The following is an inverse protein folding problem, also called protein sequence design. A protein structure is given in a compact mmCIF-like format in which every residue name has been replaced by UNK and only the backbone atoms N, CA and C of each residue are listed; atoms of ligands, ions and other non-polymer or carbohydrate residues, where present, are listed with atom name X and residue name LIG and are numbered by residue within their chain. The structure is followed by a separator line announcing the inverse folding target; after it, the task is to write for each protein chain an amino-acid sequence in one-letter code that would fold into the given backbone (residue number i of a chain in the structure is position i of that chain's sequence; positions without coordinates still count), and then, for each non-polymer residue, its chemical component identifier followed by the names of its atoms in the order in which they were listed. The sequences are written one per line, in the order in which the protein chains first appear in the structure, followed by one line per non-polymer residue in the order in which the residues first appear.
data_IF_923884670003
#
_entry.id   IF_923884670003
#
_cell.length_a   1.000
_cell.length_b   1.000
_cell.length_c   1.000
_cell.angle_alpha   90.00
_cell.angle_beta   90.00
_cell.angle_gamma   90.00
#
_symmetry.space_group_name_H-M   'P 1'
#
loop_
_entity.id
_entity.type
_entity.pdbx_description
1 polymer ?
#
# COMPACT_ATOMS: atom_id res chain seq x y z
N UNK A 1 -1.71 7.00 48.74
CA UNK A 1 -2.43 7.23 49.61
C UNK A 1 -2.41 6.86 50.93
N UNK A 2 -2.92 7.08 51.71
CA UNK A 2 -2.66 6.16 53.76
C UNK A 2 -3.77 6.59 53.94
N UNK A 3 -4.28 5.74 54.85
CA UNK A 3 -5.27 5.37 55.53
C UNK A 3 -5.31 5.35 57.13
N UNK A 4 -6.09 5.71 58.16
CA UNK A 4 -5.64 5.49 59.29
C UNK A 4 -6.02 4.73 59.87
N UNK A 5 -5.21 4.26 61.21
CA UNK A 5 -5.61 2.96 61.56
C UNK A 5 -5.50 2.98 63.03
N UNK A 6 -5.97 2.50 64.01
CA UNK A 6 -5.56 2.21 65.48
C UNK A 6 -4.42 0.73 65.82
N UNK A 7 -3.41 1.10 65.70
CA UNK A 7 -2.10 0.24 65.90
C UNK A 7 -2.00 -0.03 67.44
N UNK A 8 -1.32 -1.32 67.44
CA UNK A 8 -0.28 -2.11 69.07
C UNK A 8 1.06 -1.71 68.27
N UNK A 9 1.59 -0.70 69.05
CA UNK A 9 2.62 -0.48 68.98
C UNK A 9 3.65 -1.25 69.78
N UNK A 10 4.87 -2.23 69.44
CA UNK A 10 5.78 -2.84 69.72
C UNK A 10 7.22 -2.76 69.26
N UNK A 11 8.02 -2.77 70.52
CA UNK A 11 9.45 -2.37 69.75
C UNK A 11 9.76 -3.92 69.90
N UNK A 12 10.33 -4.29 68.70
CA UNK A 12 10.65 -5.90 68.53
C UNK A 12 12.64 -6.44 68.20
N UNK A 13 13.26 -4.85 67.90
CA UNK A 13 14.48 -5.00 68.16
C UNK A 13 15.07 -3.65 67.90
N UNK A 14 16.38 -3.76 67.18
CA UNK A 14 17.34 -2.42 67.39
C UNK A 14 17.84 -3.00 65.66
N UNK A 15 17.85 -2.09 65.03
CA UNK A 15 19.34 -2.07 63.66
C UNK A 15 20.09 -0.84 64.10
N UNK A 16 21.14 -1.66 64.17
CA UNK A 16 22.71 -0.44 65.43
C UNK A 16 21.50 -0.09 66.26
N UNK A 17 21.95 1.43 66.45
CA UNK A 17 21.22 2.31 67.63
C UNK A 17 19.81 2.41 67.40
N UNK A 18 19.20 2.14 66.28
CA UNK A 18 17.82 2.68 65.51
C UNK A 18 16.62 1.51 66.13
N UNK A 19 15.45 2.03 67.32
CA UNK A 19 14.55 0.85 67.33
C UNK A 19 13.30 0.55 66.01
N UNK A 20 13.67 -0.53 66.37
CA UNK A 20 12.39 -1.54 65.04
C UNK A 20 11.19 -1.27 65.88
N UNK A 21 10.35 -0.99 65.00
CA UNK A 21 8.83 -1.17 66.07
C UNK A 21 8.24 -1.91 64.81
N UNK A 22 7.13 -2.60 65.76
CA UNK A 22 6.01 -3.22 64.51
C UNK A 22 4.72 -2.59 65.24
N UNK A 23 3.97 -2.65 64.53
CA UNK A 23 2.99 -1.62 64.18
C UNK A 23 1.59 -3.17 63.60
N UNK A 24 0.99 -3.32 65.00
CA UNK A 24 -0.10 -4.55 64.26
C UNK A 24 -1.13 -3.73 64.32
N UNK A 25 -2.22 -4.15 63.21
CA UNK A 25 -3.63 -3.13 63.00
C UNK A 25 -4.87 -4.31 62.38
N UNK A 26 -5.68 -3.79 62.78
CA UNK A 26 -6.78 -4.68 62.24
C UNK A 26 -7.37 -4.37 60.82
N UNK A 27 -7.61 -5.39 60.00
CA UNK A 27 -7.98 -4.90 58.80
C UNK A 27 -9.81 -4.16 58.63
N UNK A 28 -9.90 -3.29 57.92
CA UNK A 28 -11.06 -2.87 58.04
C UNK A 28 -12.18 -3.47 57.27
N UNK A 29 -11.18 -4.39 56.19
CA UNK A 29 -12.73 -5.77 55.29
C UNK A 29 -13.48 -6.48 55.93
N UNK A 30 -12.05 -7.78 57.08
CA UNK A 30 -12.47 -8.43 57.72
C UNK A 30 -11.57 -8.87 59.33
N UNK A 31 -11.89 -9.53 59.61
CA UNK A 31 -11.22 -9.46 61.18
C UNK A 31 -9.98 -9.67 61.39
N UNK A 32 -9.19 -10.25 59.76
CA UNK A 32 -7.57 -10.20 59.71
C UNK A 32 -6.41 -9.49 60.59
N UNK A 33 -5.79 -9.43 61.12
CA UNK A 33 -4.25 -8.75 61.54
C UNK A 33 -3.26 -8.94 60.80
N UNK A 34 -3.23 -7.47 60.28
CA UNK A 34 -1.72 -7.46 59.80
C UNK A 34 -0.80 -6.89 60.77
N UNK A 35 1.13 -7.21 60.42
CA UNK A 35 1.70 -6.48 61.15
C UNK A 35 2.66 -6.20 60.08
N UNK A 36 2.74 -4.76 60.40
CA UNK A 36 3.97 -4.06 59.29
C UNK A 36 5.46 -3.49 60.33
N UNK A 37 6.63 -3.69 59.77
CA UNK A 37 7.73 -2.99 60.77
C UNK A 37 8.75 -1.98 59.98
N UNK A 38 9.03 -1.24 60.95
CA UNK A 38 10.10 -0.12 60.75
C UNK A 38 11.08 -0.95 59.63
N UNK A 39 11.58 -0.82 58.49
CA UNK A 39 12.98 -0.99 58.43
C UNK A 39 14.13 -0.06 58.27
N UNK A 40 14.59 0.67 58.89
CA UNK A 40 15.72 1.84 59.04
C UNK A 40 16.81 1.32 57.73
N UNK A 41 17.46 0.62 57.29
CA UNK A 41 18.32 0.29 56.27
C UNK A 41 17.77 0.86 54.80
N UNK A 42 16.36 0.77 54.70
CA UNK A 42 15.95 1.40 53.72
C UNK A 42 14.89 2.14 53.48
N UNK A 43 14.90 2.74 54.62
CA UNK A 43 14.15 3.71 54.78
C UNK A 43 12.29 3.84 54.70
N UNK A 44 12.03 2.22 54.46
CA UNK A 44 10.69 1.80 54.22
C UNK A 44 9.97 1.00 55.67
N UNK A 45 8.84 0.58 55.46
CA UNK A 45 7.72 -0.38 55.92
C UNK A 45 8.18 -1.41 55.28
N UNK A 46 8.07 -2.52 55.88
CA UNK A 46 8.12 -3.90 55.38
C UNK A 46 7.17 -4.61 55.80
N UNK A 47 5.88 -5.00 54.69
CA UNK A 47 5.02 -6.05 55.58
C UNK A 47 5.29 -8.00 56.19
N UNK A 48 5.01 -7.90 57.66
CA UNK A 48 5.27 -9.14 57.53
C UNK A 48 4.12 -10.39 57.89
N UNK A 49 3.35 -10.35 58.21
CA UNK A 49 2.09 -10.78 58.16
C UNK A 49 0.70 -10.28 57.79
N UNK A 50 -0.44 -11.06 57.44
CA UNK A 50 -1.26 -10.55 57.02
C UNK A 50 -1.76 -9.53 55.93
N UNK A 51 -0.90 -9.22 55.57
CA UNK A 51 -0.76 -7.94 54.10
C UNK A 51 0.24 -8.52 52.85
N UNK A 52 0.05 -8.31 51.26
CA UNK A 52 1.14 -7.77 50.51
C UNK A 52 1.16 -6.48 49.61
N UNK A 53 2.53 -6.14 50.21
CA UNK A 53 3.20 -4.68 49.45
C UNK A 53 1.89 -5.22 47.93
N UNK A 54 1.64 -3.76 47.55
CA UNK A 54 1.08 -3.50 46.06
C UNK A 54 2.21 -3.10 45.20
N UNK A 55 2.35 -3.71 44.81
CA UNK A 55 3.75 -3.26 43.66
C UNK A 55 2.85 -2.67 42.34
N UNK A 56 3.23 -0.78 42.49
CA UNK A 56 2.85 -0.39 41.45
C UNK A 56 3.77 -0.02 40.24
N UNK A 57 5.21 -0.58 40.24
CA UNK A 57 6.29 -0.40 39.41
C UNK A 57 6.02 -1.64 38.88
N UNK A 58 5.10 -1.01 37.51
CA UNK A 58 5.10 -1.87 36.54
C UNK A 58 6.47 -2.10 35.96
N UNK A 59 7.40 -3.48 36.20
CA UNK A 59 8.01 -4.04 35.68
C UNK A 59 7.85 -4.54 33.98
N UNK A 60 8.55 -4.21 33.21
CA UNK A 60 8.31 -4.25 31.62
C UNK A 60 8.93 -5.86 31.66
N UNK A 61 10.28 -5.92 32.06
CA UNK A 61 10.47 -7.62 31.99
C UNK A 61 9.98 -8.50 32.71
N UNK A 62 9.25 -8.73 33.66
CA UNK A 62 8.63 -9.91 34.54
C UNK A 62 7.29 -10.12 33.73
N UNK A 63 6.45 -9.42 33.34
CA UNK A 63 5.16 -8.92 32.62
C UNK A 63 4.85 -9.38 31.06
N UNK A 64 5.79 -9.82 30.31
CA UNK A 64 5.93 -10.14 29.17
C UNK A 64 5.80 -8.52 27.95
N UNK A 65 6.16 -7.41 28.64
CA UNK A 65 6.13 -6.36 27.70
C UNK A 65 7.95 -6.30 26.73
N UNK A 66 8.11 -6.32 25.71
CA UNK A 66 8.86 -6.19 24.73
C UNK A 66 9.70 -5.07 25.41
N UNK A 67 11.11 -5.17 26.43
CA UNK A 67 12.02 -4.01 26.27
C UNK A 67 12.04 -3.39 25.30
N UNK A 68 11.33 -1.81 25.27
CA UNK A 68 12.13 -1.32 23.64
C UNK A 68 13.41 -0.93 23.84
N UNK A 69 14.40 -1.75 24.39
CA UNK A 69 15.79 -1.59 24.73
C UNK A 69 16.34 -3.61 23.89
N UNK A 70 16.80 -3.16 22.66
CA UNK A 70 17.81 -4.63 21.82
C UNK A 70 17.39 -6.21 22.88
N UNK A 71 16.95 -6.46 22.30
CA UNK A 71 16.72 -7.94 22.37
C UNK A 71 18.13 -8.49 21.86
N UNK A 72 19.10 -7.67 21.11
CA UNK A 72 20.56 -8.44 20.94
C UNK A 72 21.37 -7.95 22.38
N UNK A 73 20.90 -9.17 23.05
CA UNK A 73 21.46 -9.79 23.82
C UNK A 73 22.69 -8.64 24.97
N UNK A 74 22.65 -9.07 26.01
CA UNK A 74 24.09 -9.12 27.20
C UNK A 74 24.87 -9.19 26.02
N UNK A 75 25.33 -8.36 25.71
CA UNK A 75 27.12 -8.22 24.73
C UNK A 75 27.81 -8.11 26.27
N UNK A 76 28.64 -9.00 26.42
CA UNK A 76 29.93 -9.15 26.86
C UNK A 76 30.38 -7.83 27.72
N UNK A 77 30.70 -7.25 29.07
CA UNK A 77 31.39 -5.96 29.54
C UNK A 77 32.03 -5.33 28.93
N UNK A 78 31.05 -4.43 28.01
CA UNK A 78 31.54 -3.73 27.04
C UNK A 78 32.72 -3.03 27.48
N UNK A 79 34.01 -2.73 27.21
CA UNK A 79 35.31 -2.23 27.17
C UNK A 79 34.73 -0.92 27.24
N UNK A 80 34.83 -0.04 28.38
CA UNK A 80 34.67 1.52 29.23
C UNK A 80 35.08 2.55 27.89
N UNK A 81 35.82 1.98 27.06
CA UNK A 81 36.44 2.62 25.72
C UNK A 81 35.77 2.78 24.51
N UNK A 82 34.91 1.93 24.15
CA UNK A 82 33.53 1.55 23.50
C UNK A 82 32.05 1.94 23.76
N UNK A 83 32.09 1.59 25.15
CA UNK A 83 30.87 2.71 25.75
C UNK A 83 31.02 4.45 25.56
N UNK A 84 32.21 4.66 26.04
CA UNK A 84 32.36 5.89 25.54
C UNK A 84 32.34 6.66 24.03
N UNK A 85 32.96 5.52 23.41
CA UNK A 85 32.82 6.29 21.89
C UNK A 85 31.44 6.46 21.48
N UNK A 86 30.93 5.12 21.84
CA UNK A 86 29.19 5.53 21.20
C UNK A 86 28.52 6.69 21.88
N UNK A 87 29.03 6.92 23.24
CA UNK A 87 28.62 8.45 23.85
C UNK A 87 28.87 9.15 23.02
N UNK A 88 30.25 9.40 22.68
CA UNK A 88 30.91 10.73 22.30
C UNK A 88 30.22 10.53 20.90
N UNK A 89 30.16 9.90 19.34
CA UNK A 89 29.43 9.76 18.67
C UNK A 89 28.00 10.12 18.23
N UNK A 90 27.11 9.78 19.70
CA UNK A 90 25.43 10.24 19.72
C UNK A 90 25.96 11.53 19.89
N UNK A 91 26.40 12.24 21.50
CA UNK A 91 26.76 13.82 21.27
C UNK A 91 27.39 14.09 19.98
N UNK A 92 28.00 13.78 19.24
CA UNK A 92 28.55 14.65 17.84
C UNK A 92 27.47 14.54 17.60
N UNK A 93 26.84 13.54 16.81
CA UNK A 93 25.61 13.26 15.98
C UNK A 93 24.36 14.14 16.37
N UNK A 94 24.32 14.17 17.60
CA UNK A 94 23.37 15.54 18.07
C UNK A 94 23.70 16.94 17.92
N UNK A 95 25.26 17.45 17.97
CA UNK A 95 25.69 18.18 17.60
C UNK A 95 25.41 18.88 15.96
N UNK A 96 26.29 18.40 15.62
CA UNK A 96 26.57 18.80 14.27
C UNK A 96 25.22 18.08 13.03
N UNK A 97 24.74 17.48 13.10
CA UNK A 97 23.42 16.97 12.42
C UNK A 97 22.37 17.47 13.07
N UNK A 98 21.71 16.73 14.22
CA UNK A 98 20.89 16.88 14.59
C UNK A 98 20.00 18.24 15.23
N UNK A 99 21.05 19.37 16.00
CA UNK A 99 20.67 20.58 16.33
C UNK A 99 20.71 21.24 14.90
N UNK A 100 21.86 22.07 14.29
CA UNK A 100 21.27 22.73 12.94
C UNK A 100 20.13 22.47 12.08
N UNK A 101 19.26 20.39 12.07
CA UNK A 101 18.59 20.01 11.19
C UNK A 101 16.92 20.78 11.81
N UNK A 102 17.76 20.75 13.36
CA UNK A 102 16.18 21.17 14.08
C UNK A 102 16.09 23.38 13.90
N UNK A 103 17.43 23.76 13.83
CA UNK A 103 17.47 25.33 13.37
C UNK A 103 17.25 25.47 12.11
N UNK A 104 17.48 24.46 11.20
CA UNK A 104 17.29 25.15 9.69
C UNK A 104 15.09 25.08 9.48
N UNK A 105 14.77 23.55 10.21
CA UNK A 105 13.12 23.57 10.38
C UNK A 105 12.47 24.32 11.10
N UNK A 106 12.87 24.86 12.34
CA UNK A 106 12.34 25.90 12.98
C UNK A 106 12.77 27.55 12.39
N UNK A 107 13.39 27.90 11.77
CA UNK A 107 13.45 29.41 10.50
C UNK A 107 12.90 28.86 9.36
N UNK A 108 12.35 27.54 8.35
CA UNK A 108 11.53 27.53 7.97
C UNK A 108 10.25 27.82 8.28
N UNK A 109 10.03 27.39 9.61
CA UNK A 109 8.76 27.16 10.33
C UNK A 109 8.39 29.08 10.75
N UNK A 110 9.47 29.81 10.97
CA UNK A 110 9.23 31.06 11.33
C UNK A 110 9.16 32.36 10.10
N UNK A 111 9.93 32.03 9.43
CA UNK A 111 9.87 32.30 7.89
C UNK A 111 8.06 32.44 7.56
N UNK A 112 7.84 31.03 7.35
CA UNK A 112 6.18 30.97 7.01
C UNK A 112 5.16 31.24 7.90
N UNK A 113 5.73 31.64 9.51
CA UNK A 113 4.69 31.89 10.56
C UNK A 113 4.70 33.79 10.74
N UNK A 114 5.75 34.47 9.92
CA UNK A 114 6.07 35.74 10.18
C UNK A 114 4.78 36.58 9.45
N UNK A 115 3.98 36.32 8.72
CA UNK A 115 3.27 36.60 7.80
C UNK A 115 2.63 35.75 7.14
N UNK A 116 1.46 35.04 8.15
CA UNK A 116 0.53 34.09 7.78
C UNK A 116 -0.49 34.75 6.65
N UNK A 117 -1.03 35.70 6.96
CA UNK A 117 -2.33 36.62 6.29
C UNK A 117 -1.68 36.57 4.46
N UNK A 118 -0.09 37.31 4.35
CA UNK A 118 -0.05 37.51 2.82
C UNK A 118 0.25 36.05 2.29
N UNK A 119 1.06 35.18 2.77
CA UNK A 119 0.82 33.43 2.00
C UNK A 119 0.04 32.82 2.41
N UNK A 120 -1.13 32.92 3.37
CA UNK A 120 -2.59 32.22 3.22
C UNK A 120 -3.65 33.48 1.57
N UNK A 121 -3.61 34.70 1.55
CA UNK A 121 -3.65 35.47 0.15
C UNK A 121 -3.36 35.10 -1.01
N UNK A 122 -1.82 35.13 -0.65
CA UNK A 122 -1.46 34.59 -2.22
C UNK A 122 -1.86 32.88 -2.79
N UNK A 123 -2.02 32.44 -1.56
CA UNK A 123 -2.47 30.81 -2.15
C UNK A 123 -4.11 30.74 -2.12
N UNK A 124 -4.75 31.80 -1.97
CA UNK A 124 -6.32 31.28 -2.26
C UNK A 124 -5.88 32.05 -3.17
N UNK A 125 -5.11 33.15 -4.10
CA UNK A 125 -5.24 33.88 -5.00
C UNK A 125 -5.12 32.70 -6.20
N UNK A 126 -4.35 32.00 -6.39
CA UNK A 126 -3.39 30.49 -6.50
C UNK A 126 -4.72 30.10 -7.25
N UNK A 127 -5.45 29.21 -6.29
CA UNK A 127 -6.57 28.73 -6.34
C UNK A 127 -7.40 29.42 -6.86
N UNK A 128 -7.76 30.37 -6.44
CA UNK A 128 -9.16 31.18 -7.03
C UNK A 128 -8.56 30.78 -8.41
N UNK A 129 -7.57 31.04 -8.80
CA UNK A 129 -7.03 31.13 -11.13
C UNK A 129 -7.19 30.18 -11.40
N UNK A 130 -6.35 28.82 -10.95
CA UNK A 130 -7.02 27.11 -10.62
C UNK A 130 -8.23 26.62 -10.71
N UNK A 131 -8.85 26.86 -10.23
CA UNK A 131 -10.70 26.88 -10.07
C UNK A 131 -11.20 27.50 -11.11
N UNK A 132 -11.04 28.57 -11.62
CA UNK A 132 -11.52 29.64 -12.71
C UNK A 132 -10.98 29.01 -14.12
N UNK A 133 -9.40 28.16 -14.25
CA UNK A 133 -8.81 27.42 -15.48
C UNK A 133 -9.58 26.12 -15.14
N UNK A 134 -9.92 25.41 -14.50
CA UNK A 134 -10.87 23.84 -14.01
C UNK A 134 -12.28 24.12 -15.08
N UNK A 135 -12.78 25.08 -14.33
CA UNK A 135 -14.32 25.46 -14.58
C UNK A 135 -14.34 25.96 -15.82
N UNK A 136 -13.29 26.75 -16.79
CA UNK A 136 -13.48 26.74 -17.89
C UNK A 136 -12.90 25.48 -18.64
N UNK A 137 -12.02 24.62 -18.27
CA UNK A 137 -12.16 23.14 -19.12
C UNK A 137 -13.74 22.25 -18.71
N UNK A 138 -14.12 22.23 -18.14
CA UNK A 138 -15.34 21.67 -17.63
C UNK A 138 -16.19 22.03 -18.08
N UNK A 139 -16.72 23.31 -18.42
CA UNK A 139 -17.74 24.02 -19.13
C UNK A 139 -17.39 23.65 -21.30
N UNK A 140 -16.44 23.73 -21.06
CA UNK A 140 -16.09 23.36 -23.04
C UNK A 140 -15.97 21.91 -22.67
N UNK A 141 -15.48 21.05 -21.93
CA UNK A 141 -16.32 19.65 -22.21
C UNK A 141 -17.70 18.96 -21.68
N UNK A 142 -18.79 19.74 -20.74
CA UNK A 142 -20.08 19.67 -20.68
C UNK A 142 -20.63 20.00 -21.84
N UNK A 143 -20.04 21.55 -22.55
CA UNK A 143 -20.65 21.54 -23.92
C UNK A 143 -20.60 20.75 -25.12
N UNK A 144 -19.47 20.08 -24.80
CA UNK A 144 -19.16 18.98 -26.09
C UNK A 144 -20.05 17.85 -25.69
N UNK A 145 -19.97 17.17 -24.30
CA UNK A 145 -21.24 16.18 -24.40
C UNK A 145 -22.48 16.67 -24.54
N UNK A 146 -22.72 18.21 -24.45
CA UNK A 146 -24.45 18.12 -24.62
C UNK A 146 -24.27 18.00 -26.52
N UNK A 147 -23.51 18.70 -27.15
CA UNK A 147 -24.15 18.49 -28.50
C UNK A 147 -23.74 17.58 -28.94
N UNK A 148 -23.04 16.40 -28.71
CA UNK A 148 -23.06 14.87 -28.86
C UNK A 148 -24.14 13.99 -27.83
N UNK A 149 -25.15 14.74 -26.70
CA UNK A 149 -25.29 13.62 -26.53
C UNK A 149 -24.55 12.68 -25.14
N UNK A 150 -23.66 13.01 -24.99
CA UNK A 150 -22.66 12.05 -24.29
C UNK A 150 -23.33 12.20 -22.44
N UNK A 151 -22.98 11.19 -21.98
CA UNK A 151 -23.31 10.67 -20.37
C UNK A 151 -22.30 11.50 -19.81
N UNK A 152 -23.03 12.15 -18.79
CA UNK A 152 -22.34 13.10 -17.80
C UNK A 152 -20.86 12.83 -17.32
N UNK A 153 -21.14 11.22 -16.82
CA UNK A 153 -19.90 10.04 -16.01
C UNK A 153 -18.92 10.03 -17.37
N UNK A 154 -18.71 10.15 -18.50
CA UNK A 154 -17.93 10.18 -19.29
C UNK A 154 -16.82 11.51 -18.87
N UNK A 155 -15.52 11.05 -18.59
CA UNK A 155 -14.72 12.20 -18.70
C UNK A 155 -13.92 12.26 -19.86
N UNK A 156 -13.90 13.25 -20.64
CA UNK A 156 -13.00 13.50 -21.67
C UNK A 156 -11.63 13.76 -21.24
N UNK A 157 -10.47 13.24 -22.22
CA UNK A 157 -9.05 13.81 -21.93
C UNK A 157 -8.72 15.04 -22.15
N UNK A 158 -7.67 15.16 -21.82
CA UNK A 158 -6.95 16.86 -21.30
C UNK A 158 -6.85 16.98 -22.92
N UNK A 159 -7.19 18.04 -23.45
CA UNK A 159 -6.73 18.42 -25.10
C UNK A 159 -5.20 18.47 -25.22
N UNK A 160 -4.31 17.58 -25.11
CA UNK A 160 -2.75 17.91 -25.32
C UNK A 160 -2.33 17.80 -26.91
N UNK A 161 -1.70 18.26 -26.82
CA UNK A 161 -0.75 18.35 -28.48
C UNK A 161 -0.56 16.75 -28.97
N UNK A 162 -0.04 15.87 -28.14
CA UNK A 162 0.20 14.69 -28.22
C UNK A 162 -0.78 13.45 -28.12
N UNK A 163 -1.91 13.87 -27.27
CA UNK A 163 -3.29 13.38 -27.21
C UNK A 163 -4.12 13.03 -28.71
N UNK A 164 -4.11 14.60 -29.19
CA UNK A 164 -4.60 14.58 -30.39
C UNK A 164 -4.01 14.35 -32.12
N UNK A 165 -2.90 14.23 -31.23
CA UNK A 165 -2.36 13.12 -32.90
C UNK A 165 -2.28 11.81 -32.47
N UNK A 166 -1.88 11.03 -31.19
CA UNK A 166 -2.60 9.72 -30.85
C UNK A 166 -3.59 9.55 -31.41
N UNK A 167 -4.86 10.46 -30.84
CA UNK A 167 -6.53 10.58 -31.36
C UNK A 167 -6.88 9.50 -32.71
N UNK A 168 -5.73 10.95 -33.25
CA UNK A 168 -5.92 11.48 -35.15
C UNK A 168 -5.32 9.71 -35.98
N UNK A 169 -4.08 9.06 -35.26
CA UNK A 169 -3.72 8.12 -35.95
C UNK A 169 -4.39 7.26 -35.18
N UNK A 170 -5.01 6.74 -34.13
CA UNK A 170 -5.95 5.75 -34.11
C UNK A 170 -6.90 5.90 -34.94
N UNK A 171 -7.46 7.17 -35.37
CA UNK A 171 -9.05 7.26 -35.93
C UNK A 171 -8.86 6.90 -37.41
N UNK A 172 -7.47 6.84 -38.15
CA UNK A 172 -7.04 6.31 -39.13
C UNK A 172 -6.95 5.11 -39.28
N UNK A 173 -6.39 3.96 -38.12
CA UNK A 173 -6.02 3.13 -38.03
C UNK A 173 -7.60 2.21 -38.29
N UNK A 174 -8.66 2.36 -37.43
CA UNK A 174 -9.58 2.12 -37.62
C UNK A 174 -10.58 2.73 -38.27
N UNK A 175 -10.60 3.69 -39.37
CA UNK A 175 -11.18 4.09 -40.50
C UNK A 175 -10.25 2.79 -42.14
N UNK A 176 -8.82 2.00 -41.73
CA UNK A 176 -8.48 1.81 -42.51
C UNK A 176 -8.67 0.32 -42.35
N UNK A 177 -9.13 -0.58 -40.74
CA UNK A 177 -9.79 -1.39 -40.60
C UNK A 177 -11.09 -1.54 -41.24
N UNK A 178 -12.17 -0.62 -40.90
CA UNK A 178 -13.06 -0.71 -41.19
C UNK A 178 -13.57 -1.33 -42.66
N UNK A 179 -12.69 -0.40 -43.40
CA UNK A 179 -12.42 -0.23 -45.05
C UNK A 179 -11.85 -1.76 -45.77
N UNK A 180 -11.05 -2.38 -44.80
CA UNK A 180 -10.42 -3.81 -45.17
C UNK A 180 -12.31 -5.02 -44.64
N UNK A 181 -12.62 -4.41 -43.17
CA UNK A 181 -13.60 -5.68 -43.29
C UNK A 181 -14.27 -5.30 -43.99
N UNK A 182 -15.28 -4.22 -44.61
CA UNK A 182 -16.22 -3.77 -45.86
C UNK A 182 -15.69 -4.99 -47.13
N UNK A 183 -14.35 -4.50 -47.60
CA UNK A 183 -14.12 -5.05 -48.39
C UNK A 183 -14.00 -6.57 -48.66
N UNK A 184 -13.62 -7.16 -47.41
CA UNK A 184 -14.26 -8.19 -47.13
C UNK A 184 -15.20 -9.27 -47.26
N UNK A 185 -16.44 -8.19 -46.48
CA UNK A 185 -17.69 -8.66 -46.47
C UNK A 185 -18.18 -8.27 -47.97
N UNK A 186 -18.14 -7.44 -48.69
CA UNK A 186 -18.05 -7.58 -50.02
C UNK A 186 -17.70 -8.79 -51.06
N UNK A 187 -16.09 -9.17 -50.93
CA UNK A 187 -15.70 -10.38 -51.08
C UNK A 187 -17.16 -11.85 -50.73
N UNK A 188 -17.30 -11.70 -49.60
CA UNK A 188 -17.85 -13.21 -49.35
C UNK A 188 -19.47 -13.15 -50.22
N UNK A 189 -20.08 -11.94 -50.14
CA UNK A 189 -21.66 -11.73 -51.08
C UNK A 189 -21.05 -12.48 -52.32
N UNK A 190 -20.16 -11.76 -52.55
CA UNK A 190 -19.61 -12.32 -53.86
C UNK A 190 -19.87 -13.56 -54.45
N UNK A 191 -19.23 -14.10 -53.19
CA UNK A 191 -18.68 -16.07 -53.03
C UNK A 191 -20.51 -16.72 -53.14
N UNK A 192 -21.23 -15.88 -52.45
CA UNK A 192 -22.63 -16.65 -52.11
C UNK A 192 -23.88 -16.43 -53.29
N UNK A 193 -23.39 -15.57 -54.55
CA UNK A 193 -24.05 -15.59 -55.98
C UNK A 193 -23.21 -16.95 -56.30
N UNK A 194 -23.25 -18.16 -55.95
CA UNK A 194 -23.66 -19.45 -56.50
C UNK A 194 -24.67 -19.67 -57.14
N UNK A 195 -24.36 -18.51 -58.72
CA UNK A 195 -25.38 -18.85 -59.92
C UNK A 195 -25.57 -20.76 -60.20
N UNK A 196 -26.75 -20.94 -60.44
CA UNK A 196 -26.91 -22.36 -60.33
C UNK A 196 -26.69 -22.78 -61.80
N UNK A 197 -26.02 -23.80 -62.09
CA UNK A 197 -24.88 -24.35 -63.29
C UNK A 197 -26.12 -24.35 -63.72
N UNK A 198 -27.02 -23.96 -65.06
CA UNK A 198 -27.30 -24.53 -66.41
C UNK A 198 -26.36 -25.31 -67.43
N UNK A 199 -26.79 -26.52 -67.10
CA UNK A 199 -26.17 -27.73 -67.87
C UNK A 199 -26.21 -27.37 -69.11
N UNK A 200 -24.94 -27.20 -70.08
CA UNK A 200 -24.51 -27.40 -71.10
C UNK A 200 -23.07 -27.09 -71.38
N UNK A 201 -22.14 -28.01 -71.73
CA UNK A 201 -21.16 -28.07 -72.63
C UNK A 201 -20.12 -26.88 -73.07
N UNK A 202 -18.93 -27.43 -72.52
CA UNK A 202 -17.62 -26.80 -73.68
C UNK A 202 -16.40 -25.98 -72.95
N UNK A 203 -15.42 -26.53 -72.28
CA UNK A 203 -14.08 -25.92 -72.15
C UNK A 203 -13.99 -24.65 -71.82
N UNK A 204 -12.74 -24.67 -70.90
CA UNK A 204 -11.44 -24.25 -70.63
C UNK A 204 -10.28 -24.33 -69.60
N UNK A 205 -9.65 -25.09 -69.26
CA UNK A 205 -8.34 -25.08 -68.30
C UNK A 205 -8.15 -24.11 -67.26
N UNK A 206 -7.95 -24.19 -66.29
CA UNK A 206 -6.79 -23.38 -65.48
C UNK A 206 -6.34 -24.53 -64.46
N UNK A 207 -5.05 -24.19 -63.83
CA UNK A 207 -4.19 -25.19 -63.51
C UNK A 207 -4.07 -24.93 -61.82
N UNK A 208 -4.38 -25.76 -61.30
CA UNK A 208 -3.80 -25.99 -59.47
C UNK A 208 -3.52 -27.76 -59.31
N UNK A 209 -2.59 -27.73 -58.29
CA UNK A 209 -2.06 -29.28 -58.26
C UNK A 209 -3.53 -30.37 -57.45
N UNK A 210 -3.47 -30.76 -58.25
CA UNK A 210 -4.22 -32.49 -57.46
C UNK A 210 -3.52 -32.90 -56.79
N UNK A 211 -4.09 -33.32 -55.77
CA UNK A 211 -3.26 -34.58 -54.44
C UNK A 211 -3.70 -35.92 -54.54
N UNK A 212 -2.49 -36.68 -55.35
CA UNK A 212 -2.45 -37.95 -55.71
C UNK A 212 -3.17 -39.17 -54.87
N UNK A 213 -3.72 -38.51 -54.09
CA UNK A 213 -4.66 -39.77 -52.88
C UNK A 213 -5.66 -39.08 -52.51
N UNK A 214 -6.75 -39.51 -53.06
CA UNK A 214 -7.99 -39.83 -52.97
C UNK A 214 -8.40 -39.31 -51.46
N UNK A 215 -7.57 -40.27 -50.52
CA UNK A 215 -8.12 -40.93 -49.16
C UNK A 215 -7.23 -39.52 -48.35
N UNK A 216 -6.45 -38.62 -48.90
CA UNK A 216 -5.69 -38.16 -48.24
C UNK A 216 -6.42 -36.23 -48.41
N UNK A 217 -7.27 -36.23 -49.25
CA UNK A 217 -8.29 -35.06 -49.69
C UNK A 217 -9.20 -35.43 -49.00
N UNK A 218 -9.20 -36.64 -48.50
CA UNK A 218 -10.52 -36.87 -47.69
C UNK A 218 -10.22 -36.54 -46.49
N UNK A 219 -9.44 -36.74 -45.98
CA UNK A 219 -8.52 -36.37 -44.26
C UNK A 219 -8.28 -35.44 -44.16
N UNK A 220 -8.34 -34.38 -45.45
CA UNK A 220 -8.21 -33.20 -45.28
C UNK A 220 -9.62 -32.03 -45.12
N UNK A 221 -10.45 -32.82 -46.06
CA UNK A 221 -11.91 -32.34 -45.50
C UNK A 221 -12.74 -32.29 -44.15
N UNK A 222 -12.07 -34.04 -43.78
CA UNK A 222 -12.80 -34.58 -42.50
C UNK A 222 -12.14 -33.67 -41.67
N UNK A 223 -10.86 -33.15 -41.23
CA UNK A 223 -9.93 -32.07 -40.49
C UNK A 223 -10.38 -30.83 -40.58
N UNK A 224 -10.75 -30.65 -41.57
CA UNK A 224 -11.42 -29.09 -41.32
C UNK A 224 -13.05 -28.86 -40.92
N UNK A 225 -13.65 -30.12 -41.67
CA UNK A 225 -14.97 -29.98 -40.57
C UNK A 225 -15.03 -30.17 -39.37
N UNK A 226 -14.10 -31.20 -38.90
CA UNK A 226 -13.87 -31.35 -37.33
C UNK A 226 -13.45 -30.13 -36.71
N UNK A 227 -12.67 -29.29 -37.22
CA UNK A 227 -12.49 -27.72 -36.84
C UNK A 227 -13.21 -26.67 -36.72
N UNK A 228 -14.30 -26.65 -37.52
CA UNK A 228 -15.18 -26.08 -37.51
C UNK A 228 -16.59 -26.23 -36.50
N UNK A 229 -16.74 -28.29 -36.09
CA UNK A 229 -16.97 -28.50 -35.35
C UNK A 229 -16.99 -27.66 -33.55
N UNK A 230 -15.70 -28.25 -33.56
CA UNK A 230 -14.80 -28.36 -32.48
C UNK A 230 -14.69 -26.95 -31.66
N UNK A 231 -15.45 -25.48 -32.72
CA UNK A 231 -15.47 -24.12 -32.21
C UNK A 231 -16.37 -23.62 -33.13
N UNK A 232 -17.48 -23.87 -32.87
CA UNK A 232 -18.71 -22.94 -33.69
C UNK A 232 -18.70 -21.56 -33.32
N UNK A 233 -17.84 -21.21 -32.98
CA UNK A 233 -17.49 -19.31 -32.52
C UNK A 233 -16.23 -19.01 -32.47
N UNK A 234 -15.48 -19.50 -33.06
CA UNK A 234 -13.62 -19.33 -32.76
C UNK A 234 -13.55 -17.81 -33.44
N UNK A 235 -13.49 -16.96 -32.48
CA UNK A 235 -11.92 -15.39 -32.54
C UNK A 235 -10.54 -16.44 -33.08
N UNK A 236 -10.23 -16.12 -33.91
CA UNK A 236 -9.23 -16.28 -34.32
C UNK A 236 -7.95 -15.92 -33.17
N UNK A 237 -7.53 -16.75 -32.71
CA UNK A 237 -6.10 -16.85 -31.79
C UNK A 237 -5.08 -16.69 -32.76
N UNK A 238 -4.51 -15.46 -33.51
CA UNK A 238 -3.18 -14.90 -33.80
C UNK A 238 -1.95 -15.47 -32.99
N UNK A 239 -1.21 -16.45 -33.23
CA UNK A 239 -0.21 -17.05 -32.33
C UNK A 239 1.11 -16.27 -32.82
N UNK A 240 1.89 -15.37 -31.62
CA UNK A 240 2.76 -14.39 -31.59
C UNK A 240 4.35 -15.57 -31.70
N UNK A 241 4.69 -15.32 -32.56
CA UNK A 241 6.08 -15.68 -32.46
C UNK A 241 7.26 -14.85 -31.33
N UNK A 242 7.48 -15.96 -30.62
CA UNK A 242 8.38 -15.07 -29.61
C UNK A 242 9.82 -15.95 -29.79
N UNK A 243 10.94 -15.82 -30.30
CA UNK A 243 12.31 -16.62 -30.46
C UNK A 243 12.62 -16.42 -28.56
N UNK A 244 13.22 -17.96 -28.39
CA UNK A 244 13.95 -17.87 -27.34
C UNK A 244 15.11 -18.81 -27.64
N UNK A 245 16.33 -18.25 -27.92
CA UNK A 245 17.65 -18.93 -28.35
C UNK A 245 18.10 -18.89 -27.19
N UNK A 246 18.18 -20.39 -26.60
CA UNK A 246 20.01 -20.50 -25.64
C UNK A 246 19.69 -21.89 -25.47
N UNK A 247 21.48 -21.96 -25.95
CA UNK A 247 21.98 -22.73 -26.52
C UNK A 247 22.92 -23.44 -25.17
N UNK A 248 23.20 -24.69 -25.15
CA UNK A 248 24.38 -25.11 -24.15
C UNK A 248 25.69 -24.15 -25.10
#
# INVERSE_FOLDING_TARGET
MGVRYNAEKKKIGNYYSTPIFSFRCKCHLCDGWFEIQTDPKNTRYVVVSGARQKDEDWNPEENGGYAVHDTEGAAAPVDPLVALEKTTDAQNHLKNVQAPRLEELQSVSTQYNADPYALSSKVRKRFREDKKVEQRKKRADDHIKDRYGLPASLSLLEEDELSRKEAKEEWQRGQRALALEESSKRRKLDVDVVAIPRSSSLSKISTKPTPKNHVESLRARILENTARQTNPFGRSRAATSRDGLVSK
#
